data_IF_145533420224
#
_entry.id   IF_145533420224
#
_cell.length_a   1.000
_cell.length_b   1.000
_cell.length_c   1.000
_cell.angle_alpha   90.00
_cell.angle_beta   90.00
_cell.angle_gamma   90.00
#
_symmetry.space_group_name_H-M   'P 1'
#
loop_
_entity.id
_entity.type
_entity.pdbx_description
1 polymer ?
#
# COMPACT_ATOMS: atom_id res chain seq x y z
N UNK A 1 -0.84 6.05 10.85
CA UNK A 1 -1.45 5.79 9.92
C UNK A 1 -1.10 3.95 9.81
N UNK A 2 -2.21 3.31 9.88
CA UNK A 2 -1.77 2.03 10.17
C UNK A 2 -2.15 1.07 8.70
N UNK A 3 -2.11 -0.04 8.40
CA UNK A 3 -2.38 -0.50 6.78
C UNK A 3 -3.40 -0.34 6.60
N UNK A 4 -4.47 -0.57 7.66
CA UNK A 4 -5.79 -0.55 6.99
C UNK A 4 -6.01 0.61 6.47
N UNK A 5 -6.19 1.78 7.32
CA UNK A 5 -6.27 3.23 6.91
C UNK A 5 -5.32 3.48 5.55
N UNK A 6 -4.52 3.34 5.59
CA UNK A 6 -3.63 3.25 4.26
C UNK A 6 -4.17 2.39 2.82
N UNK A 7 -4.50 1.42 3.08
CA UNK A 7 -5.19 0.54 2.18
C UNK A 7 -6.59 1.17 1.44
N UNK A 8 -7.31 1.77 2.91
CA UNK A 8 -8.55 2.67 2.11
C UNK A 8 -7.79 3.69 1.47
N UNK A 9 -7.06 4.73 2.04
CA UNK A 9 -6.80 5.91 0.82
C UNK A 9 -5.88 5.25 -0.29
N UNK A 10 -5.26 4.33 -0.43
CA UNK A 10 -5.34 3.82 -1.99
C UNK A 10 -6.34 3.42 -2.62
N UNK A 11 -7.12 2.69 -1.82
CA UNK A 11 -8.25 2.35 -2.95
C UNK A 11 -9.14 3.80 -3.45
N UNK A 12 -8.90 5.16 -2.54
CA UNK A 12 -9.36 5.88 -3.12
C UNK A 12 -8.94 6.76 -4.05
N UNK A 13 -7.56 6.11 -4.13
CA UNK A 13 -6.52 6.67 -5.77
C UNK A 13 -7.02 5.82 -6.54
N UNK A 14 -7.42 4.65 -6.92
CA UNK A 14 -8.06 3.76 -7.69
C UNK A 14 -7.41 2.65 -7.53
N UNK A 15 -6.28 2.38 -6.38
CA UNK A 15 -5.72 1.15 -6.61
C UNK A 15 -6.11 0.01 -6.21
N UNK A 16 -5.85 -1.28 -7.04
CA UNK A 16 -6.44 -2.74 -7.08
C UNK A 16 -5.51 -3.38 -5.79
N UNK A 17 -5.85 -4.80 -5.39
CA UNK A 17 -4.91 -5.91 -4.55
C UNK A 17 -5.47 -6.95 -4.87
N UNK A 18 -4.00 -7.48 -4.59
CA UNK A 18 -4.27 -9.17 -4.24
C UNK A 18 -3.39 -9.65 -3.41
N UNK A 19 -3.58 -10.81 -3.02
CA UNK A 19 -3.00 -11.52 -2.02
C UNK A 19 -1.64 -11.35 -2.44
N UNK A 20 -0.64 -11.37 -1.29
CA UNK A 20 0.48 -12.08 -1.11
C UNK A 20 0.96 -13.10 -0.20
N UNK A 21 2.51 -13.33 0.51
CA UNK A 21 2.94 -13.78 0.77
C UNK A 21 2.32 -13.51 2.07
N UNK A 22 2.29 -14.37 3.12
CA UNK A 22 1.75 -13.89 4.51
C UNK A 22 0.91 -12.40 4.49
N UNK A 23 0.80 -11.69 5.98
CA UNK A 23 0.18 -10.72 5.23
C UNK A 23 0.06 -9.50 4.84
N UNK A 24 0.55 -9.97 3.86
CA UNK A 24 1.29 -8.82 2.62
C UNK A 24 0.18 -9.03 1.47
N UNK A 25 0.07 -7.68 0.98
CA UNK A 25 -0.83 -7.33 -0.55
C UNK A 25 -0.05 -6.83 -1.13
N UNK A 26 -0.26 -7.56 -2.49
CA UNK A 26 0.61 -6.34 -3.71
C UNK A 26 -0.71 -5.39 -4.08
N UNK A 27 -0.19 -4.48 -4.24
CA UNK A 27 -1.22 -2.91 -4.83
C UNK A 27 -0.67 -2.80 -6.11
N UNK A 28 -1.64 -2.22 -6.92
CA UNK A 28 -1.49 -1.81 -8.34
C UNK A 28 -2.37 -0.51 -8.26
N UNK A 29 -1.49 0.13 -9.09
CA UNK A 29 -2.12 1.35 -9.62
C UNK A 29 -1.29 2.19 -10.89
N UNK A 30 -1.94 1.93 -12.06
CA UNK A 30 -1.83 2.89 -13.31
C UNK A 30 -0.33 2.06 -13.59
N UNK A 31 -0.65 0.64 -13.69
CA UNK A 31 0.71 0.08 -13.97
C UNK A 31 1.52 -0.19 -13.42
N UNK A 32 1.70 0.20 -12.31
CA UNK A 32 2.87 0.40 -10.91
C UNK A 32 2.62 -0.85 -10.13
N UNK A 33 3.14 -0.95 -9.49
CA UNK A 33 3.32 -1.63 -8.10
C UNK A 33 3.99 -2.06 -7.07
N UNK A 34 3.30 -2.10 -6.32
CA UNK A 34 4.22 -2.19 -4.57
C UNK A 34 3.81 -3.07 -4.12
N UNK A 35 4.46 -3.32 -2.56
CA UNK A 35 3.56 -4.32 -1.91
C UNK A 35 3.12 -3.25 -0.13
N UNK A 36 2.25 -3.70 0.40
CA UNK A 36 1.41 -3.26 1.47
C UNK A 36 1.69 -4.26 2.58
N UNK A 37 2.32 -4.05 3.58
CA UNK A 37 2.18 -4.70 4.73
C UNK A 37 0.87 -4.54 5.39
N UNK A 38 0.26 -5.64 6.04
CA UNK A 38 -1.36 -5.53 6.55
C UNK A 38 -1.13 -6.28 8.20
N UNK A 39 -0.21 -5.71 8.50
CA UNK A 39 0.31 -5.35 10.46
C UNK A 39 -0.57 -4.81 11.03
N UNK A 40 -1.42 -5.12 12.03
CA UNK A 40 -2.07 -4.34 13.16
C UNK A 40 -1.20 -3.54 13.62
N UNK A 41 -0.33 -2.77 13.11
CA UNK A 41 0.72 -1.91 13.87
C UNK A 41 0.67 -0.69 12.95
N UNK A 42 1.20 0.81 13.40
CA UNK A 42 1.35 1.83 12.32
C UNK A 42 2.66 1.66 11.65
N UNK A 43 2.33 2.19 10.39
CA UNK A 43 3.22 1.79 8.90
C UNK A 43 4.11 3.14 9.74
N UNK A 44 5.67 2.98 9.62
CA UNK A 44 6.62 3.40 9.03
C UNK A 44 6.63 4.46 8.22
N UNK A 45 6.97 5.93 8.72
CA UNK A 45 6.75 7.53 7.51
C UNK A 45 7.08 6.53 6.27
N UNK A 46 8.85 5.92 6.18
CA UNK A 46 9.42 6.00 5.34
C UNK A 46 8.72 4.17 4.61
N UNK A 47 8.00 3.66 4.70
CA UNK A 47 7.22 2.52 4.08
C UNK A 47 6.24 3.10 3.27
N UNK A 48 5.66 4.11 4.19
CA UNK A 48 4.14 4.68 3.04
C UNK A 48 5.15 5.37 2.07
N UNK A 49 5.90 6.65 2.01
CA UNK A 49 6.34 7.16 1.19
C UNK A 49 7.51 6.20 0.31
N UNK A 50 7.55 5.19 0.41
CA UNK A 50 8.09 4.24 -0.53
C UNK A 50 7.19 3.60 -1.54
N UNK A 51 6.17 3.24 -0.66
CA UNK A 51 4.67 2.82 -1.26
C UNK A 51 4.44 3.84 -2.42
N UNK A 52 4.12 5.19 -1.95
CA UNK A 52 3.90 6.05 -2.84
C UNK A 52 4.57 6.04 -3.92
N UNK A 53 6.06 6.43 -3.92
CA UNK A 53 6.65 6.86 -4.71
C UNK A 53 6.98 5.31 -5.37
N UNK A 54 6.80 4.05 -5.61
CA UNK A 54 6.64 2.86 -6.39
C UNK A 54 5.42 3.09 -6.75
N UNK A 55 4.07 3.55 -6.22
CA UNK A 55 2.92 3.71 -7.14
C UNK A 55 2.89 4.92 -7.97
N UNK A 56 3.66 5.75 -7.36
CA UNK A 56 3.82 7.21 -8.71
C UNK A 56 3.09 8.13 -8.48
N UNK A 57 2.77 8.06 -7.07
CA UNK A 57 1.93 8.76 -6.06
C UNK A 57 3.08 10.05 -5.31
N UNK A 58 2.59 11.48 -5.47
CA UNK A 58 3.14 12.50 -4.72
C UNK A 58 2.42 12.55 -3.55
#
# INVERSE_FOLDING_TARGET
MNSKEFKRWLTQQGATFQPAKGSHVKVYLNGKQSVLPMHNTDLKKGTLEGIKKQLGLK
#
